data_IF_509611446324
#
_entry.id   IF_509611446324
#
_cell.length_a   1.000
_cell.length_b   1.000
_cell.length_c   1.000
_cell.angle_alpha   90.00
_cell.angle_beta   90.00
_cell.angle_gamma   90.00
#
_symmetry.space_group_name_H-M   'P 1'
#
loop_
_entity.id
_entity.type
_entity.pdbx_description
1 polymer ?
#
# COMPACT_ATOMS: atom_id res chain seq x y z
N UNK A 1 -28.92 -17.52 -27.98
CA UNK A 1 -29.78 -17.93 -26.44
C UNK A 1 -28.70 -18.95 -26.08
N UNK A 2 -27.68 -19.11 -25.22
CA UNK A 2 -26.93 -19.98 -24.93
C UNK A 2 -26.24 -19.45 -23.45
N UNK A 3 -26.83 -19.25 -22.48
CA UNK A 3 -26.53 -18.89 -21.19
C UNK A 3 -25.16 -20.22 -20.93
N UNK A 4 -24.40 -19.62 -20.59
CA UNK A 4 -23.29 -20.79 -20.00
C UNK A 4 -23.64 -19.66 -18.62
N UNK A 5 -24.14 -20.93 -17.49
CA UNK A 5 -23.40 -21.10 -15.86
C UNK A 5 -21.95 -20.53 -15.30
N UNK A 6 -22.37 -19.65 -14.76
CA UNK A 6 -20.90 -19.35 -13.90
C UNK A 6 -20.86 -20.63 -12.99
N UNK A 7 -20.44 -21.74 -13.37
CA UNK A 7 -20.36 -22.91 -12.31
C UNK A 7 -18.80 -22.55 -11.18
N UNK A 8 -19.46 -22.50 -9.75
CA UNK A 8 -18.21 -22.01 -8.63
C UNK A 8 -16.73 -22.39 -9.19
N UNK A 9 -16.00 -21.60 -9.18
CA UNK A 9 -14.50 -21.70 -8.86
C UNK A 9 -14.02 -21.37 -7.30
N UNK A 10 -13.57 -22.82 -7.06
CA UNK A 10 -13.16 -23.00 -5.41
C UNK A 10 -11.71 -22.49 -5.48
N UNK A 11 -11.79 -21.32 -4.99
CA UNK A 11 -10.49 -20.48 -5.04
C UNK A 11 -9.38 -21.19 -4.24
N UNK A 12 -8.83 -22.48 -4.46
CA UNK A 12 -7.84 -23.20 -3.66
C UNK A 12 -6.41 -22.01 -3.83
N UNK A 13 -5.93 -21.75 -3.06
CA UNK A 13 -4.59 -20.53 -2.96
C UNK A 13 -3.58 -20.92 -3.88
N UNK A 14 -3.37 -19.93 -4.94
CA UNK A 14 -2.29 -20.57 -5.51
C UNK A 14 -1.44 -20.27 -4.93
N UNK A 15 -0.42 -20.39 -4.16
CA UNK A 15 0.65 -20.42 -3.95
C UNK A 15 1.52 -19.87 -4.74
N UNK A 16 1.89 -19.17 -5.62
CA UNK A 16 2.39 -18.79 -6.55
C UNK A 16 3.72 -19.15 -6.19
N UNK A 17 4.67 -19.90 -6.48
CA UNK A 17 5.64 -20.32 -5.67
C UNK A 17 7.07 -19.06 -6.13
N UNK A 18 6.71 -17.63 -7.15
CA UNK A 18 7.72 -17.08 -7.23
C UNK A 18 7.46 -16.03 -7.01
N UNK A 19 6.32 -15.68 -6.02
CA UNK A 19 6.61 -14.29 -5.02
C UNK A 19 7.14 -14.83 -3.90
N UNK A 20 8.28 -14.44 -3.52
CA UNK A 20 8.78 -14.27 -1.80
C UNK A 20 8.11 -13.78 -0.77
N UNK A 21 7.70 -14.48 -0.05
CA UNK A 21 7.03 -13.44 1.15
C UNK A 21 8.19 -13.09 1.80
N UNK A 22 7.98 -11.83 2.34
CA UNK A 22 8.66 -10.46 2.85
C UNK A 22 9.35 -10.80 4.03
N UNK A 23 10.09 -12.13 4.20
CA UNK A 23 10.83 -12.27 5.39
C UNK A 23 12.26 -11.25 5.94
N UNK A 24 11.41 -9.96 5.93
CA UNK A 24 12.36 -9.08 6.79
C UNK A 24 11.81 -8.87 8.01
N UNK A 25 12.72 -9.13 8.55
CA UNK A 25 12.54 -9.13 10.33
C UNK A 25 12.43 -7.51 11.00
N UNK A 26 12.63 -6.68 10.29
CA UNK A 26 12.35 -5.26 10.39
C UNK A 26 11.34 -4.69 10.28
N UNK A 27 10.67 -4.79 11.16
CA UNK A 27 9.39 -3.91 11.41
C UNK A 27 9.71 -2.03 11.85
N UNK A 28 10.63 -1.57 11.34
CA UNK A 28 10.64 -0.10 11.59
C UNK A 28 9.81 0.93 10.83
N UNK A 29 10.03 2.31 11.83
CA UNK A 29 9.69 3.59 11.01
C UNK A 29 10.91 4.35 11.16
N UNK A 30 11.13 5.36 10.44
CA UNK A 30 11.81 5.94 10.50
C UNK A 30 12.23 7.32 11.73
N UNK A 31 13.04 7.52 12.26
CA UNK A 31 13.27 8.82 12.97
C UNK A 31 12.30 10.10 12.58
N UNK A 32 11.72 10.48 13.29
CA UNK A 32 10.81 11.70 12.79
C UNK A 32 9.18 11.35 12.55
N UNK A 33 9.22 9.83 12.30
CA UNK A 33 7.90 9.53 12.84
C UNK A 33 6.58 9.91 13.46
N UNK A 34 5.78 10.78 13.93
CA UNK A 34 4.86 10.77 14.55
C UNK A 34 4.53 10.12 15.47
N UNK A 35 4.19 9.87 16.69
CA UNK A 35 3.68 8.75 17.07
C UNK A 35 2.02 9.87 17.93
N UNK A 36 1.35 9.42 17.93
CA UNK A 36 -0.15 9.89 18.92
C UNK A 36 -0.04 9.25 20.13
N UNK A 37 0.10 10.32 21.13
CA UNK A 37 -0.26 10.62 22.46
C UNK A 37 -1.52 10.33 22.99
N UNK A 38 -1.28 9.48 24.18
CA UNK A 38 -2.94 8.99 24.85
C UNK A 38 -3.11 10.61 25.41
N UNK A 39 -2.52 11.55 25.12
CA UNK A 39 -2.83 12.99 26.20
C UNK A 39 -3.40 14.14 24.72
N UNK A 40 -3.63 13.37 23.50
CA UNK A 40 -3.74 14.45 22.53
C UNK A 40 -2.17 14.46 21.69
N UNK A 41 -1.38 14.68 22.17
CA UNK A 41 -0.26 15.33 21.41
C UNK A 41 0.73 14.37 20.38
N UNK A 42 1.61 15.12 20.37
CA UNK A 42 2.23 13.79 19.48
C UNK A 42 3.73 13.81 19.54
N UNK A 43 4.41 13.00 19.60
CA UNK A 43 5.81 12.70 20.24
C UNK A 43 6.39 11.82 18.91
N UNK A 44 7.46 12.53 18.34
CA UNK A 44 8.65 11.73 17.52
C UNK A 44 8.88 9.73 17.81
N UNK A 45 8.96 9.03 17.09
CA UNK A 45 9.22 7.74 17.89
C UNK A 45 10.45 7.73 18.57
N UNK A 46 11.37 8.50 18.26
CA UNK A 46 13.12 8.40 18.81
C UNK A 46 12.80 8.86 20.00
N UNK A 47 11.97 9.68 20.41
CA UNK A 47 11.57 10.03 21.73
C UNK A 47 10.65 9.05 22.83
N UNK A 48 10.09 8.30 21.90
CA UNK A 48 9.08 7.14 22.74
C UNK A 48 10.17 6.76 23.98
N UNK A 49 9.25 6.96 25.23
CA UNK A 49 10.11 5.61 26.01
C UNK A 49 9.48 4.65 26.83
N UNK A 50 10.12 3.67 27.63
CA UNK A 50 9.32 2.53 27.85
C UNK A 50 8.13 3.51 29.59
N UNK A 51 7.17 3.07 29.19
CA UNK A 51 6.06 3.66 30.26
C UNK A 51 5.55 5.29 29.42
N UNK A 52 5.56 4.91 28.42
CA UNK A 52 4.68 6.25 27.93
C UNK A 52 3.56 5.46 27.10
N UNK A 53 2.28 6.51 27.41
CA UNK A 53 0.68 6.28 27.16
C UNK A 53 0.89 6.66 25.67
N UNK A 54 0.61 5.79 24.75
CA UNK A 54 0.37 5.82 23.35
C UNK A 54 -1.15 5.80 22.96
N UNK A 55 -1.89 5.93 21.71
CA UNK A 55 -2.94 5.62 21.40
C UNK A 55 -2.94 4.36 20.46
N UNK A 56 -3.52 3.33 20.66
CA UNK A 56 -3.65 1.92 19.79
C UNK A 56 -4.70 1.59 19.80
N UNK A 57 -5.32 0.49 18.53
CA UNK A 57 -6.34 0.30 18.77
C UNK A 57 -6.61 -1.17 19.86
N UNK A 58 -7.95 -1.22 20.38
CA UNK A 58 -8.44 -1.84 21.10
C UNK A 58 -8.02 -3.20 20.62
N UNK A 59 -7.17 -4.32 21.03
CA UNK A 59 -7.05 -5.64 20.93
C UNK A 59 -7.64 -6.57 21.41
N UNK A 60 -9.23 -5.61 22.42
CA UNK A 60 -10.42 -6.99 22.76
C UNK A 60 -11.53 -6.47 21.48
N UNK A 61 -11.45 -5.68 21.13
CA UNK A 61 -12.98 -5.66 20.33
C UNK A 61 -12.45 -5.83 18.68
N UNK A 62 -13.51 -6.07 17.83
CA UNK A 62 -13.42 -6.08 16.41
C UNK A 62 -12.28 -7.13 16.20
N UNK A 63 -11.57 -7.49 16.88
CA UNK A 63 -10.75 -8.10 16.60
C UNK A 63 -8.96 -7.64 16.05
N UNK A 64 -9.00 -6.77 17.06
CA UNK A 64 -7.71 -5.76 17.15
C UNK A 64 -8.18 -4.26 16.25
N UNK A 65 -9.66 -3.98 15.99
CA UNK A 65 -9.80 -2.84 15.07
C UNK A 65 -11.14 -2.27 16.12
N UNK A 66 -11.26 -1.85 17.46
CA UNK A 66 -11.78 -1.47 18.37
C UNK A 66 -11.14 0.05 18.33
N UNK A 67 -11.77 0.84 18.71
CA UNK A 67 -11.40 2.28 19.08
C UNK A 67 -10.33 2.66 19.52
N UNK A 68 -9.55 3.52 19.04
CA UNK A 68 -8.60 4.23 20.03
C UNK A 68 -8.44 3.89 21.66
N UNK A 69 -7.38 3.67 22.21
CA UNK A 69 -7.29 3.60 23.85
C UNK A 69 -5.83 3.98 23.67
N UNK A 70 -5.80 4.53 24.99
CA UNK A 70 -4.62 4.74 25.91
C UNK A 70 -3.82 2.89 26.15
N UNK A 71 -2.47 3.15 26.10
CA UNK A 71 -2.30 2.00 25.57
C UNK A 71 -0.50 2.07 26.00
N UNK A 72 -0.03 1.49 27.25
CA UNK A 72 1.08 1.82 27.91
C UNK A 72 2.47 0.92 26.92
N UNK A 73 3.61 1.84 26.42
CA UNK A 73 4.35 1.30 25.98
C UNK A 73 5.56 0.35 26.86
N UNK A 74 5.78 -0.82 26.45
CA UNK A 74 6.29 -1.81 27.72
C UNK A 74 7.90 -1.98 26.97
N UNK A 75 8.17 -1.77 26.06
CA UNK A 75 9.92 -1.89 24.98
C UNK A 75 9.50 -1.17 23.82
N UNK A 76 10.79 -0.18 23.96
CA UNK A 76 11.50 0.62 22.46
C UNK A 76 12.55 -0.50 21.98
N UNK A 77 13.08 -0.03 20.40
CA UNK A 77 13.71 -0.50 20.11
C UNK A 77 14.57 0.28 18.59
N UNK A 78 15.74 0.06 18.49
CA UNK A 78 16.08 1.02 17.40
C UNK A 78 16.71 0.12 16.65
N UNK A 79 17.05 -0.01 15.20
CA UNK A 79 17.55 -0.95 14.01
C UNK A 79 17.84 0.23 12.84
N UNK A 80 19.14 -0.40 12.42
CA UNK A 80 19.55 0.25 11.33
C UNK A 80 19.50 -0.69 10.26
N UNK A 81 18.54 -0.11 9.27
CA UNK A 81 17.64 -0.96 8.10
C UNK A 81 17.78 -0.48 6.14
N UNK A 82 18.23 -1.30 5.87
CA UNK A 82 19.00 -0.57 4.10
C UNK A 82 17.64 -0.38 3.41
N UNK A 83 16.84 -0.93 3.74
CA UNK A 83 15.32 -0.52 2.89
C UNK A 83 14.27 0.34 3.54
N UNK A 84 13.93 1.14 3.02
CA UNK A 84 12.68 2.21 3.57
C UNK A 84 12.18 2.29 2.36
N UNK A 85 10.53 2.20 2.59
CA UNK A 85 9.69 2.94 1.76
C UNK A 85 9.57 4.55 2.20
N UNK A 86 8.99 5.25 1.37
CA UNK A 86 8.50 6.34 1.66
C UNK A 86 6.75 6.22 1.30
N UNK A 87 6.22 6.05 2.33
CA UNK A 87 4.56 5.51 2.16
C UNK A 87 3.76 6.60 2.55
N UNK A 88 3.17 7.67 1.32
CA UNK A 88 2.76 8.94 1.25
C UNK A 88 3.02 9.67 2.77
N UNK A 89 4.54 9.57 3.35
CA UNK A 89 4.73 11.15 3.76
C UNK A 89 5.87 9.60 4.87
N UNK A 90 5.07 8.68 5.31
CA UNK A 90 5.77 7.87 6.16
C UNK A 90 6.53 6.78 5.76
N UNK A 91 8.16 7.08 6.33
CA UNK A 91 9.41 6.56 5.99
C UNK A 91 9.14 5.06 6.79
N UNK A 92 8.72 3.82 5.94
CA UNK A 92 8.48 2.77 6.69
C UNK A 92 9.24 1.71 5.94
N UNK A 93 9.61 0.86 6.77
CA UNK A 93 9.95 -0.77 5.85
C UNK A 93 9.00 -1.64 5.33
N UNK A 94 8.95 -1.95 4.43
CA UNK A 94 8.52 -2.79 3.39
C UNK A 94 7.89 -3.88 4.39
N UNK A 95 8.37 -4.26 5.14
CA UNK A 95 7.78 -6.17 6.27
C UNK A 95 6.64 -5.15 7.17
N UNK A 96 6.51 -3.34 7.61
CA UNK A 96 6.21 -3.26 8.57
C UNK A 96 4.77 -3.71 8.91
N UNK A 97 4.08 -4.13 9.79
CA UNK A 97 2.74 -4.73 10.03
C UNK A 97 2.11 -3.54 9.71
N UNK A 98 0.77 -3.37 8.82
CA UNK A 98 -0.14 -2.46 9.05
C UNK A 98 -1.32 -3.29 8.83
N UNK A 99 -2.45 -2.33 9.43
CA UNK A 99 -4.00 -3.27 9.40
C UNK A 99 -4.78 -3.19 8.00
N UNK A 100 -4.65 -4.06 7.46
CA UNK A 100 -5.06 -4.40 6.16
C UNK A 100 -6.74 -4.44 6.27
N UNK A 101 -7.18 -3.37 5.29
CA UNK A 101 -9.00 -2.90 5.73
C UNK A 101 -9.87 -3.54 4.68
N UNK A 102 -9.26 -4.63 3.62
CA UNK A 102 -9.87 -5.40 2.80
C UNK A 102 -9.36 -6.51 2.18
N UNK A 103 -10.10 -7.14 1.52
CA UNK A 103 -9.47 -8.68 1.04
C UNK A 103 -9.14 -9.46 1.66
N UNK A 104 -8.95 -10.62 1.35
CA UNK A 104 -8.38 -11.87 2.21
C UNK A 104 -7.86 -11.76 3.92
N UNK A 105 -6.70 -10.57 3.77
CA UNK A 105 -6.03 -10.35 5.27
C UNK A 105 -7.10 -9.36 5.58
N UNK A 106 -8.51 -8.84 5.48
CA UNK A 106 -9.40 -7.74 6.41
C UNK A 106 -9.51 -8.20 7.91
N UNK A 107 -9.08 -7.22 8.64
CA UNK A 107 -8.66 -7.36 9.88
C UNK A 107 -7.15 -7.79 10.47
N UNK A 108 -6.81 -7.93 9.66
CA UNK A 108 -5.23 -8.11 10.01
C UNK A 108 -4.05 -7.50 9.65
N UNK A 109 -3.04 -7.91 11.07
CA UNK A 109 -1.71 -6.84 10.45
C UNK A 109 -0.88 -7.54 9.86
N UNK A 110 -0.83 -6.98 8.45
CA UNK A 110 0.39 -7.86 7.79
C UNK A 110 1.57 -6.56 6.53
N UNK A 111 2.37 -7.14 6.06
CA UNK A 111 3.25 -6.41 5.44
C UNK A 111 2.59 -5.58 4.46
N UNK A 112 2.93 -3.89 5.10
CA UNK A 112 2.21 -2.43 4.32
C UNK A 112 2.79 -3.11 2.49
N UNK A 113 3.95 -3.70 2.14
CA UNK A 113 4.21 -4.06 0.55
C UNK A 113 3.16 -5.03 0.20
N UNK A 114 2.64 -6.23 1.08
CA UNK A 114 1.66 -6.67 0.61
C UNK A 114 0.30 -6.57 0.63
N UNK A 115 0.06 -5.45 0.93
CA UNK A 115 -1.37 -4.50 1.21
C UNK A 115 -1.42 -3.66 -0.33
N UNK A 116 -0.10 -3.27 -0.55
CA UNK A 116 0.04 -2.25 -1.84
C UNK A 116 0.13 -3.23 -3.23
N UNK A 117 0.77 -4.79 -3.33
CA UNK A 117 0.84 -5.19 -4.04
C UNK A 117 -0.49 -6.13 -4.13
N UNK A 118 -1.15 -6.23 -3.51
CA UNK A 118 -2.41 -6.58 -3.73
C UNK A 118 -3.62 -4.99 -4.07
N UNK A 119 -3.36 -4.30 -4.20
CA UNK A 119 -4.06 -3.10 -4.51
C UNK A 119 -4.83 -3.03 -3.29
N UNK A 120 -4.48 -3.07 -2.12
CA UNK A 120 -5.48 -3.55 -0.79
C UNK A 120 -5.56 -1.56 0.01
N UNK A 121 -6.75 -1.89 0.79
CA UNK A 121 -7.10 -0.88 1.73
C UNK A 121 -6.11 -0.57 2.88
N UNK A 122 -5.83 -0.11 3.62
CA UNK A 122 -5.47 0.03 5.27
C UNK A 122 -6.64 0.89 5.89
N UNK A 123 -6.68 0.82 7.38
CA UNK A 123 -7.24 1.25 8.26
C UNK A 123 -6.93 2.71 8.74
N UNK A 124 -7.10 3.92 8.48
CA UNK A 124 -6.53 5.21 9.20
C UNK A 124 -7.39 4.96 11.10
N UNK A 125 -6.60 6.08 11.16
CA UNK A 125 -7.12 6.47 13.24
C UNK A 125 -8.14 6.55 13.32
N UNK A 126 -9.28 7.08 12.25
CA UNK A 126 -10.85 7.63 12.27
C UNK A 126 -11.38 6.10 12.00
N UNK A 127 -10.79 5.04 11.53
CA UNK A 127 -10.77 3.57 11.18
C UNK A 127 -11.98 3.94 9.46
N UNK A 128 -11.58 4.87 8.81
CA UNK A 128 -12.08 4.99 7.69
C UNK A 128 -10.98 3.87 7.05
N UNK A 129 -11.34 3.09 5.75
CA UNK A 129 -10.72 2.62 5.03
C UNK A 129 -9.84 3.24 3.60
N UNK A 130 -8.51 3.33 3.60
CA UNK A 130 -8.00 4.39 2.84
C UNK A 130 -7.51 3.39 1.75
N UNK A 131 -7.54 3.54 0.66
CA UNK A 131 -6.57 2.92 -0.42
C UNK A 131 -5.17 2.97 -0.38
N UNK A 132 -4.36 1.78 0.04
CA UNK A 132 -3.14 1.59 0.15
C UNK A 132 -1.71 2.53 -1.23
N UNK A 133 -2.23 2.48 -2.69
CA UNK A 133 -1.56 3.27 -3.62
C UNK A 133 -2.33 4.39 -3.55
N UNK A 134 -2.89 4.76 -3.31
CA UNK A 134 -3.29 6.32 -4.01
C UNK A 134 -3.77 6.89 -2.70
N UNK A 135 -3.41 6.50 -1.11
CA UNK A 135 -3.77 7.37 -0.12
C UNK A 135 -4.99 7.95 -0.51
N UNK A 136 -6.47 7.41 -0.90
CA UNK A 136 -7.64 7.99 -0.84
C UNK A 136 -8.73 7.02 -0.03
N UNK A 137 -9.38 7.98 -0.20
CA UNK A 137 -10.66 6.88 0.51
C UNK A 137 -11.35 6.11 -0.32
N UNK A 138 -11.72 4.85 0.29
CA UNK A 138 -12.10 3.55 -0.45
C UNK A 138 -13.78 3.86 -0.71
N UNK A 139 -13.64 3.50 -2.30
CA UNK A 139 -15.43 4.47 -2.55
C UNK A 139 -15.42 5.94 -3.08
N UNK A 140 -14.21 6.55 -2.86
CA UNK A 140 -13.86 8.08 -3.43
C UNK A 140 -14.08 8.04 -4.82
N UNK A 141 -13.85 8.96 -5.61
CA UNK A 141 -13.90 9.06 -7.05
C UNK A 141 -12.84 8.42 -7.49
N UNK A 142 -11.43 8.70 -6.62
CA UNK A 142 -10.61 8.18 -6.90
C UNK A 142 -10.23 6.54 -6.96
N UNK A 143 -10.87 6.05 -6.25
CA UNK A 143 -10.91 4.49 -5.88
C UNK A 143 -11.80 4.06 -6.77
N UNK A 144 -12.28 4.69 -7.75
CA UNK A 144 -12.48 4.16 -9.38
C UNK A 144 -11.54 3.62 -10.18
N UNK A 145 -11.97 2.71 -10.83
CA UNK A 145 -11.31 2.68 -11.83
C UNK A 145 -11.67 3.04 -13.24
N UNK A 146 -10.30 3.40 -13.61
CA UNK A 146 -10.62 3.74 -15.44
C UNK A 146 -10.03 2.65 -16.07
N UNK A 147 -10.95 2.49 -17.57
CA UNK A 147 -10.29 1.43 -18.20
C UNK A 147 -9.25 2.19 -19.37
N UNK A 148 -7.77 1.46 -19.51
CA UNK A 148 -7.06 2.38 -20.45
C UNK A 148 -6.74 1.48 -21.45
N UNK A 149 -6.31 2.02 -22.97
CA UNK A 149 -5.96 1.46 -23.63
C UNK A 149 -4.55 1.83 -23.95
N UNK A 150 -3.70 0.84 -23.96
CA UNK A 150 -1.72 1.55 -23.27
C UNK A 150 -1.08 0.66 -24.78
N UNK A 151 -0.11 1.33 -25.42
CA UNK A 151 0.90 1.00 -26.22
C UNK A 151 2.17 1.34 -25.31
N UNK A 152 3.31 0.56 -25.50
CA UNK A 152 4.80 0.00 -25.28
C UNK A 152 5.91 0.81 -26.20
N UNK A 153 5.08 0.59 -27.28
CA UNK A 153 5.98 1.27 -28.17
C UNK A 153 5.49 2.07 -29.42
N UNK A 154 5.63 2.94 -29.53
CA UNK A 154 5.30 3.73 -30.70
C UNK A 154 4.66 3.06 -32.17
N UNK A 155 5.79 2.56 -32.43
CA UNK A 155 5.00 1.40 -33.78
C UNK A 155 4.22 0.88 -33.53
N UNK A 156 3.75 -0.13 -32.62
CA UNK A 156 2.36 -0.91 -32.02
C UNK A 156 1.12 0.05 -33.26
N UNK A 157 0.58 -1.37 -33.50
CA UNK A 157 -0.84 -1.20 -34.09
C UNK A 157 -2.04 -1.61 -33.24
N UNK A 158 -1.88 -1.83 -32.28
CA UNK A 158 -2.68 -2.54 -31.51
C UNK A 158 -2.42 -2.19 -29.96
N UNK A 159 -3.75 -1.59 -29.42
CA UNK A 159 -3.44 -1.52 -27.68
C UNK A 159 -4.17 -2.82 -27.28
N UNK A 160 -2.43 -2.46 -26.10
CA UNK A 160 -3.08 -3.37 -24.96
C UNK A 160 -4.28 -3.10 -24.05
N UNK A 161 -5.06 -3.74 -23.24
CA UNK A 161 -6.24 -2.68 -22.54
C UNK A 161 -5.87 -3.52 -20.61
N UNK A 162 -6.56 -2.54 -20.12
CA UNK A 162 -6.29 -2.92 -18.90
C UNK A 162 -7.29 -1.69 -18.04
N UNK A 163 -6.92 -1.83 -16.68
CA UNK A 163 -7.38 -0.64 -15.82
C UNK A 163 -6.56 -0.33 -14.66
N UNK A 164 -6.64 1.18 -14.39
CA UNK A 164 -5.67 1.25 -13.19
C UNK A 164 -6.82 2.55 -12.42
N UNK A 165 -6.65 3.13 -11.51
CA UNK A 165 -7.54 3.93 -9.97
C UNK A 165 -7.16 4.88 -10.77
N UNK A 166 -8.78 5.95 -10.66
CA UNK A 166 -8.28 7.51 -10.52
C UNK A 166 -7.59 8.19 -9.86
N UNK A 167 -7.53 7.91 -8.88
CA UNK A 167 -6.48 7.96 -7.80
C UNK A 167 -4.81 7.71 -7.92
N UNK A 168 -4.96 6.90 -8.96
CA UNK A 168 -3.37 6.54 -9.37
C UNK A 168 -2.06 7.98 -9.34
N UNK A 169 -1.05 8.11 -8.16
CA UNK A 169 -0.33 8.99 -8.10
C UNK A 169 1.28 8.67 -9.13
N UNK A 170 1.55 9.97 -9.42
CA UNK A 170 3.02 9.74 -10.26
C UNK A 170 3.87 10.52 -10.31
N UNK A 171 4.76 10.26 -10.27
CA UNK A 171 6.15 11.07 -9.73
C UNK A 171 6.58 11.82 -10.99
N UNK A 172 6.58 13.46 -10.47
CA UNK A 172 6.42 14.34 -11.73
C UNK A 172 7.75 14.12 -11.99
N UNK A 173 8.14 14.21 -13.61
CA UNK A 173 9.32 14.62 -14.41
C UNK A 173 10.17 15.56 -13.17
N UNK A 174 11.67 15.41 -13.29
CA UNK A 174 12.37 16.03 -12.85
C UNK A 174 12.18 17.75 -12.37
N UNK A 175 12.30 17.93 -11.54
CA UNK A 175 11.94 19.44 -10.48
C UNK A 175 10.47 19.49 -10.83
N UNK A 176 9.30 18.43 -11.42
CA UNK A 176 8.13 18.79 -11.11
C UNK A 176 7.59 18.39 -9.96
N UNK A 177 6.35 18.82 -9.60
CA UNK A 177 5.27 18.00 -8.70
C UNK A 177 4.55 16.47 -9.24
N UNK A 178 4.37 15.68 -8.28
CA UNK A 178 3.56 14.56 -8.09
C UNK A 178 2.18 15.01 -8.49
N UNK A 179 1.25 14.12 -9.18
CA UNK A 179 0.35 14.44 -9.54
C UNK A 179 -0.74 13.11 -9.80
N UNK A 180 -1.91 13.35 -10.14
CA UNK A 180 -2.39 12.41 -9.85
C UNK A 180 -3.34 12.06 -11.62
N UNK A 181 -4.04 10.55 -11.59
CA UNK A 181 -4.44 10.15 -12.97
C UNK A 181 -5.76 11.73 -13.06
N UNK A 182 -6.86 11.32 -11.82
CA UNK A 182 -7.62 11.91 -11.48
C UNK A 182 -7.94 13.69 -12.16
N UNK A 183 -6.63 14.25 -11.35
CA UNK A 183 -6.43 15.73 -11.39
C UNK A 183 -6.02 16.19 -13.06
N UNK A 184 -5.06 15.28 -13.77
CA UNK A 184 -5.03 15.65 -14.88
C UNK A 184 -6.21 15.77 -15.65
N UNK A 185 -7.06 14.23 -15.84
CA UNK A 185 -8.49 14.25 -16.36
C UNK A 185 -9.27 15.09 -16.19
N UNK A 186 -9.60 15.43 -14.76
CA UNK A 186 -10.42 16.84 -14.24
C UNK A 186 -9.65 17.52 -15.42
N UNK A 187 -8.43 18.49 -15.13
CA UNK A 187 -8.18 19.90 -15.17
C UNK A 187 -8.49 19.51 -17.02
N UNK A 188 -8.37 18.64 -17.99
CA UNK A 188 -8.57 18.67 -19.17
C UNK A 188 -10.10 18.37 -19.78
N UNK A 189 -10.80 18.53 -18.81
CA UNK A 189 -11.95 18.52 -19.04
C UNK A 189 -13.13 17.21 -19.23
N UNK A 190 -12.38 15.61 -18.96
CA UNK A 190 -12.88 14.73 -19.03
C UNK A 190 -13.40 14.65 -17.63
N UNK A 191 -14.81 13.78 -17.69
CA UNK A 191 -15.65 12.96 -16.71
C UNK A 191 -15.53 11.51 -16.96
N UNK A 192 -15.66 10.10 -16.02
CA UNK A 192 -15.84 9.16 -15.79
C UNK A 192 -17.05 8.50 -16.15
N UNK A 193 -17.54 7.94 -16.74
CA UNK A 193 -18.52 7.04 -16.72
C UNK A 193 -18.81 6.01 -15.97
N UNK A 194 -20.08 5.24 -15.95
CA UNK A 194 -20.47 3.97 -15.09
C UNK A 194 -19.28 3.06 -15.53
N UNK A 195 -19.26 3.16 -16.88
CA UNK A 195 -18.58 1.77 -17.29
C UNK A 195 -16.79 2.17 -17.54
N UNK A 196 -16.62 3.10 -16.54
CA UNK A 196 -14.90 3.76 -16.51
C UNK A 196 -14.55 4.04 -17.96
N UNK A 197 -15.30 4.43 -18.78
CA UNK A 197 -14.65 5.26 -19.93
C UNK A 197 -14.18 6.66 -19.55
N UNK A 198 -13.83 8.05 -20.45
CA UNK A 198 -13.63 9.13 -20.14
C UNK A 198 -14.45 9.71 -21.60
N UNK A 199 -15.29 10.55 -21.50
CA UNK A 199 -15.17 11.49 -22.25
C UNK A 199 -15.36 13.26 -22.01
N UNK A 200 -15.09 14.44 -23.08
CA UNK A 200 -15.86 15.73 -22.82
C UNK A 200 -16.90 15.77 -22.72
N UNK A 201 -17.65 16.95 -22.90
CA UNK A 201 -18.66 17.30 -23.13
C UNK A 201 -18.81 16.95 -25.10
N UNK A 202 -20.19 16.40 -25.34
CA UNK A 202 -20.34 16.05 -26.80
C UNK A 202 -19.21 14.73 -27.32
N UNK A 203 -18.34 14.14 -26.59
CA UNK A 203 -17.17 13.36 -26.87
C UNK A 203 -18.54 11.54 -26.96
N UNK A 204 -17.88 11.05 -27.88
CA UNK A 204 -18.18 9.56 -27.44
C UNK A 204 -17.13 8.66 -26.35
N UNK A 205 -17.66 8.41 -25.54
CA UNK A 205 -16.73 7.66 -24.27
C UNK A 205 -15.93 6.63 -24.72
N UNK A 206 -14.51 6.55 -24.47
CA UNK A 206 -13.48 6.36 -24.85
C UNK A 206 -12.52 6.11 -23.45
N UNK A 207 -11.26 5.08 -23.61
CA UNK A 207 -10.70 4.11 -22.83
C UNK A 207 -9.72 5.72 -22.32
N UNK A 208 -8.66 5.71 -21.58
CA UNK A 208 -7.87 6.79 -21.58
C UNK A 208 -6.77 6.09 -21.99
N UNK A 209 -6.33 6.70 -23.09
CA UNK A 209 -5.13 6.41 -23.87
C UNK A 209 -3.93 6.30 -23.26
N UNK A 210 -2.86 5.74 -23.22
CA UNK A 210 -1.58 5.52 -22.54
C UNK A 210 0.26 4.65 -23.08
N UNK A 211 0.31 5.63 -22.61
CA UNK A 211 1.70 5.37 -23.38
C UNK A 211 3.03 4.94 -22.41
N UNK A 212 2.98 3.81 -22.22
CA UNK A 212 4.27 2.77 -21.67
C UNK A 212 3.52 1.65 -21.02
N UNK A 213 4.31 1.07 -20.17
CA UNK A 213 3.64 -0.01 -18.78
C UNK A 213 2.46 0.72 -18.27
N UNK A 214 1.26 -0.21 -17.86
CA UNK A 214 0.08 0.08 -17.06
C UNK A 214 0.79 -0.06 -15.87
N UNK A 215 0.45 1.77 -14.93
CA UNK A 215 1.14 1.69 -13.53
C UNK A 215 0.29 0.73 -12.92
N UNK A 216 1.47 -0.07 -11.86
CA UNK A 216 0.60 -0.93 -10.65
C UNK A 216 0.69 -0.09 -9.99
N UNK A 217 -0.20 -0.50 -8.34
CA UNK A 217 -0.63 0.01 -6.85
C UNK A 217 0.84 0.21 -6.70
N UNK A 218 1.94 -0.43 -6.48
CA UNK A 218 2.77 -0.30 -5.52
C UNK A 218 4.06 0.75 -6.15
N UNK A 219 3.95 1.32 -7.65
CA UNK A 219 4.75 1.94 -8.58
C UNK A 219 5.13 3.22 -8.06
N UNK A 220 4.26 3.92 -7.76
CA UNK A 220 4.32 5.63 -7.00
C UNK A 220 5.22 5.23 -6.16
N UNK A 221 5.09 4.08 -4.88
CA UNK A 221 5.41 4.16 -3.51
C UNK A 221 7.41 4.21 -4.16
N UNK A 222 7.36 3.07 -4.77
CA UNK A 222 8.81 2.78 -5.14
C UNK A 222 9.16 3.48 -5.92
N UNK A 223 8.90 4.24 -6.93
CA UNK A 223 9.48 4.94 -7.58
C UNK A 223 10.02 6.59 -6.44
N UNK A 224 9.04 6.84 -5.66
CA UNK A 224 8.99 7.92 -4.29
C UNK A 224 10.30 7.29 -3.88
N UNK A 225 10.78 6.21 -3.04
CA UNK A 225 11.28 5.79 -2.03
C UNK A 225 12.79 5.29 -3.25
N UNK A 226 12.70 5.48 -4.65
CA UNK A 226 13.49 5.02 -5.17
C UNK A 226 14.15 3.66 -4.77
N UNK A 227 12.90 3.06 -4.98
CA UNK A 227 13.12 1.27 -4.68
C UNK A 227 12.60 0.26 -6.26
N UNK A 228 13.25 -0.73 -5.82
CA UNK A 228 12.49 -1.68 -6.42
C UNK A 228 11.64 -2.95 -6.13
N UNK A 229 10.60 -3.44 -6.51
CA UNK A 229 10.64 -5.11 -5.85
C UNK A 229 12.00 -5.92 -6.23
N UNK A 230 12.74 -6.06 -6.39
CA UNK A 230 13.81 -7.03 -7.21
C UNK A 230 14.86 -6.71 -5.65
N UNK A 231 14.90 -4.94 -5.56
CA UNK A 231 16.09 -4.72 -4.24
C UNK A 231 15.30 -5.39 -2.92
N UNK A 232 14.20 -5.51 -2.86
CA UNK A 232 13.36 -5.02 -1.75
C UNK A 232 13.15 -6.97 -1.07
N UNK A 233 13.02 -7.77 -2.43
CA UNK A 233 13.29 -8.94 -2.42
C UNK A 233 14.24 -10.28 -2.91
N UNK A 234 15.57 -9.62 -3.15
CA UNK A 234 16.83 -10.15 -3.54
C UNK A 234 17.20 -11.36 -2.51
N UNK A 235 17.90 -12.27 -3.41
CA UNK A 235 18.31 -13.26 -2.61
C UNK A 235 19.56 -12.96 -1.56
N UNK A 236 20.02 -11.91 -1.59
CA UNK A 236 21.06 -11.58 0.11
C UNK A 236 20.15 -11.43 1.22
N UNK A 237 18.87 -11.97 1.12
CA UNK A 237 17.81 -12.14 1.72
C UNK A 237 17.50 -13.10 2.65
N UNK A 238 18.41 -14.24 1.86
CA UNK A 238 17.82 -15.82 1.97
C UNK A 238 18.69 -16.17 2.96
N UNK A 239 20.46 -15.57 2.68
CA UNK A 239 21.40 -16.02 3.20
C UNK A 239 21.89 -15.35 4.45
N UNK A 240 20.90 -14.56 4.90
CA UNK A 240 21.23 -13.79 6.35
C UNK A 240 20.55 -14.97 7.45
N UNK A 241 19.85 -15.24 7.02
CA UNK A 241 18.87 -16.40 7.61
C UNK A 241 18.97 -17.63 8.12
N UNK A 242 20.34 -18.51 7.08
CA UNK A 242 21.00 -19.67 7.24
C UNK A 242 22.36 -19.53 7.77
N UNK A 243 22.71 -18.51 7.91
CA UNK A 243 24.11 -18.32 9.19
C UNK A 243 23.76 -18.24 10.27
N UNK A 244 22.77 -18.60 11.35
CA UNK A 244 22.77 -18.32 12.74
C UNK A 244 22.48 -19.36 13.09
N UNK A 245 22.78 -20.22 12.89
CA UNK A 245 22.64 -21.58 14.13
C UNK A 245 23.69 -21.08 15.22
N UNK A 246 23.10 -21.29 16.55
CA UNK A 246 23.79 -21.38 17.90
C UNK A 246 23.95 -20.14 18.53
N UNK A 247 22.80 -19.48 18.71
CA UNK A 247 22.32 -18.33 20.11
C UNK A 247 20.91 -17.99 19.91
N UNK A 248 19.84 -18.62 20.27
CA UNK A 248 18.78 -17.25 19.86
C UNK A 248 18.60 -15.89 20.87
N UNK A 249 18.26 -14.74 20.03
CA UNK A 249 17.72 -13.94 20.72
C UNK A 249 16.49 -13.96 20.77
N UNK A 250 15.87 -13.06 21.71
CA UNK A 250 14.07 -13.83 21.54
C UNK A 250 13.68 -12.42 20.99
N UNK A 251 13.02 -13.12 19.94
CA UNK A 251 12.41 -12.05 18.85
C UNK A 251 11.71 -10.76 19.28
N UNK A 252 11.08 -9.79 18.86
CA UNK A 252 10.94 -8.45 18.65
C UNK A 252 9.22 -8.05 18.38
N UNK A 253 8.77 -8.42 19.04
CA UNK A 253 7.16 -7.44 19.22
C UNK A 253 7.43 -5.78 19.86
N UNK A 254 6.78 -5.20 19.15
CA UNK A 254 6.28 -3.84 20.18
C UNK A 254 4.75 -4.79 20.96
N UNK A 255 4.98 -5.06 21.85
CA UNK A 255 3.70 -5.67 22.72
C UNK A 255 2.92 -4.64 23.49
N UNK A 256 1.71 -3.93 23.03
CA UNK A 256 1.07 -2.79 23.87
C UNK A 256 -0.27 -3.86 24.77
N UNK A 257 0.01 -3.76 25.79
CA UNK A 257 -1.10 -4.13 26.99
C UNK A 257 -2.43 -3.24 27.23
#
# INVERSE_FOLDING_TARGET
MEEKAWEDEEWELSEDPDLPGVTNDQRCFSAGTLIDMADGTRKPIEQIEVGDEVLAYDPAERGGLGELRPARVTRTMVNQVEEIIDFHGVKITPGHATLCGDGPHQGQHVPIMDILLADGAIVNREGELIRAATNLPVGSDGDRFVQVAYILDKSQRTYFHGRMRLGTRMVGQKDGDDWRVMEALTREGYVLDADGLIAKDGETPHPLYWFGPLPKPEDYVLAKSRQTIGNLYSERHVKSSSAIGANLPRHARMTVQ
#
